data_IF_059187147036
#
_entry.id   IF_059187147036
#
_cell.length_a   1.000
_cell.length_b   1.000
_cell.length_c   1.000
_cell.angle_alpha   90.00
_cell.angle_beta   90.00
_cell.angle_gamma   90.00
#
_symmetry.space_group_name_H-M   'P 1'
#
loop_
_entity.id
_entity.type
_entity.pdbx_description
1 polymer ?
#
# COMPACT_ATOMS: atom_id res chain seq x y z
N UNK A 1 -22.32 -43.15 -7.64
CA UNK A 1 -22.18 -42.42 -8.80
C UNK A 1 -22.35 -40.99 -8.45
N UNK A 2 -23.76 -40.70 -8.51
CA UNK A 2 -24.17 -39.33 -7.80
C UNK A 2 -23.80 -38.73 -7.14
N UNK A 3 -23.44 -39.54 -5.72
CA UNK A 3 -22.77 -38.30 -4.38
C UNK A 3 -21.27 -38.38 -4.89
N UNK A 4 -20.69 -39.20 -5.52
CA UNK A 4 -19.43 -38.83 -6.14
C UNK A 4 -19.26 -37.60 -6.89
N UNK A 5 -20.21 -37.31 -7.48
CA UNK A 5 -20.22 -36.05 -8.64
C UNK A 5 -20.32 -35.11 -7.68
N UNK A 6 -20.98 -34.99 -6.84
CA UNK A 6 -21.29 -34.12 -6.00
C UNK A 6 -20.22 -33.82 -4.87
N UNK A 7 -19.62 -34.88 -3.85
CA UNK A 7 -18.51 -34.41 -3.49
C UNK A 7 -17.35 -33.81 -4.43
N UNK A 8 -17.13 -34.65 -6.07
CA UNK A 8 -16.35 -33.34 -6.68
C UNK A 8 -16.20 -32.02 -6.86
N UNK A 9 -17.30 -31.73 -7.15
CA UNK A 9 -18.39 -30.65 -7.28
C UNK A 9 -17.97 -29.85 -5.82
N UNK A 10 -18.35 -30.49 -4.89
CA UNK A 10 -17.78 -29.77 -3.52
C UNK A 10 -16.15 -29.41 -3.12
N UNK A 11 -15.85 -29.97 -3.40
CA UNK A 11 -14.31 -29.89 -3.49
C UNK A 11 -14.07 -28.70 -4.44
N UNK A 12 -14.13 -28.66 -5.58
CA UNK A 12 -13.97 -27.61 -6.27
C UNK A 12 -14.36 -26.41 -5.79
N UNK A 13 -15.52 -26.15 -5.20
CA UNK A 13 -15.29 -24.86 -4.52
C UNK A 13 -14.90 -24.64 -3.40
N UNK A 14 -14.44 -25.53 -2.55
CA UNK A 14 -13.78 -25.30 -1.50
C UNK A 14 -12.41 -24.72 -1.47
N UNK A 15 -11.96 -25.34 -2.84
CA UNK A 15 -10.77 -24.88 -3.23
C UNK A 15 -10.15 -23.49 -3.96
N UNK A 16 -11.44 -23.28 -4.38
CA UNK A 16 -11.70 -21.66 -4.75
C UNK A 16 -11.64 -20.62 -3.89
N UNK A 17 -12.76 -21.26 -2.83
CA UNK A 17 -11.88 -20.53 -1.24
C UNK A 17 -11.33 -20.56 -0.72
N UNK A 18 -10.27 -21.16 -0.92
CA UNK A 18 -8.76 -20.89 -0.58
C UNK A 18 -7.65 -20.27 -1.59
N UNK A 19 -8.10 -20.18 -2.62
CA UNK A 19 -6.99 -19.60 -3.76
C UNK A 19 -7.11 -18.46 -3.35
N UNK A 20 -7.79 -17.46 -2.05
CA UNK A 20 -7.56 -16.11 -2.33
C UNK A 20 -6.06 -15.67 -1.97
N UNK A 21 -5.47 -14.66 -2.66
CA UNK A 21 -4.31 -13.72 -2.89
C UNK A 21 -4.89 -12.84 -2.01
N UNK A 22 -3.41 -12.25 -1.58
CA UNK A 22 -3.66 -10.75 -0.98
C UNK A 22 -3.85 -9.88 -2.31
N UNK A 23 -3.96 -8.29 -1.86
CA UNK A 23 -4.62 -7.35 -3.04
C UNK A 23 -2.98 -7.31 -3.32
N UNK A 24 -3.32 -7.03 -4.69
CA UNK A 24 -1.96 -6.73 -5.71
C UNK A 24 -1.14 -5.62 -5.36
N UNK A 25 -0.33 -5.61 -5.26
CA UNK A 25 0.49 -4.19 -5.57
C UNK A 25 0.01 -3.37 -7.08
N UNK A 26 -0.26 -2.44 -6.49
CA UNK A 26 -0.81 -1.69 -8.34
C UNK A 26 0.34 -0.27 -7.66
N UNK A 27 0.92 0.16 -8.15
CA UNK A 27 1.54 1.39 -8.23
C UNK A 27 1.23 2.58 -9.33
N UNK A 28 0.09 3.40 -8.99
CA UNK A 28 -0.17 4.47 -9.72
C UNK A 28 0.61 5.01 -10.51
N UNK A 29 0.61 5.45 -11.56
CA UNK A 29 1.41 6.47 -12.35
C UNK A 29 2.08 7.82 -11.28
N UNK A 30 1.03 8.25 -11.39
CA UNK A 30 1.31 9.91 -10.58
C UNK A 30 2.37 9.30 -9.22
N UNK A 31 2.27 8.11 -8.84
CA UNK A 31 3.58 7.43 -7.76
C UNK A 31 4.46 7.24 -8.51
N UNK A 32 4.49 6.56 -9.52
CA UNK A 32 5.97 6.72 -10.33
C UNK A 32 6.64 7.39 -10.13
N UNK A 33 5.96 8.64 -10.91
CA UNK A 33 6.72 9.83 -10.86
C UNK A 33 7.10 10.98 -9.67
N UNK A 34 6.53 10.52 -8.75
CA UNK A 34 6.86 10.76 -7.17
C UNK A 34 8.02 10.31 -6.98
N UNK A 35 7.81 8.83 -7.50
CA UNK A 35 9.19 8.46 -6.41
C UNK A 35 10.24 8.62 -7.27
N UNK A 36 10.18 8.53 -8.72
CA UNK A 36 11.01 9.17 -9.52
C UNK A 36 12.31 10.51 -9.33
N UNK A 37 11.26 11.29 -8.52
CA UNK A 37 11.67 12.89 -8.07
C UNK A 37 12.26 12.40 -6.92
N UNK A 38 12.09 11.57 -5.63
CA UNK A 38 12.55 11.16 -4.46
C UNK A 38 14.00 10.74 -5.12
N UNK A 39 14.12 9.71 -5.99
CA UNK A 39 15.43 9.29 -6.43
C UNK A 39 16.33 10.49 -7.04
N UNK A 40 15.81 11.46 -8.00
CA UNK A 40 16.50 12.33 -8.30
C UNK A 40 17.12 13.24 -7.46
N UNK A 41 16.80 13.34 -6.06
CA UNK A 41 16.71 14.15 -5.22
C UNK A 41 17.92 14.04 -3.78
N UNK A 42 17.90 12.79 -4.68
CA UNK A 42 18.50 12.05 -2.81
C UNK A 42 17.73 11.89 -1.80
N UNK A 43 17.81 9.88 -1.98
CA UNK A 43 16.12 9.60 -1.62
C UNK A 43 16.74 8.66 -0.36
N UNK A 44 17.92 8.85 0.70
CA UNK A 44 18.03 8.15 1.54
C UNK A 44 17.39 8.23 2.53
N UNK A 45 16.69 7.18 3.29
CA UNK A 45 15.97 7.29 4.01
C UNK A 45 14.60 7.74 3.80
N UNK A 46 13.98 7.57 2.55
CA UNK A 46 12.99 7.53 2.17
C UNK A 46 11.60 6.34 1.98
N UNK A 47 11.04 6.48 1.70
CA UNK A 47 9.85 5.30 1.68
C UNK A 47 8.61 5.58 1.19
N UNK A 48 8.03 4.59 0.74
CA UNK A 48 6.37 4.79 0.33
C UNK A 48 5.92 3.63 1.15
N UNK A 49 4.97 3.67 1.41
CA UNK A 49 3.93 2.29 2.44
C UNK A 49 2.65 2.56 1.92
N UNK A 50 2.04 1.66 1.59
CA UNK A 50 0.19 1.70 1.21
C UNK A 50 -0.56 1.15 2.25
N UNK A 51 -1.18 1.94 2.96
CA UNK A 51 -2.32 1.55 3.74
C UNK A 51 -3.66 1.51 3.49
N UNK A 52 -4.44 0.74 4.13
CA UNK A 52 -5.96 0.32 3.94
C UNK A 52 -6.73 1.19 4.87
N UNK A 53 -7.81 2.12 4.65
CA UNK A 53 -8.69 2.43 5.51
C UNK A 53 -9.82 2.64 4.85
N UNK A 54 -11.03 2.40 5.91
CA UNK A 54 -12.58 2.87 5.20
C UNK A 54 -12.49 1.90 3.64
N UNK A 55 -11.80 0.91 3.25
CA UNK A 55 -11.81 0.64 2.31
C UNK A 55 -11.26 1.08 1.08
N UNK A 56 -10.29 1.91 1.28
CA UNK A 56 -9.30 2.57 0.06
C UNK A 56 -8.17 2.58 0.58
N UNK A 57 -7.17 2.54 -0.41
CA UNK A 57 -5.58 2.64 -0.39
C UNK A 57 -5.25 4.05 -0.47
N UNK A 58 -4.20 4.18 0.38
CA UNK A 58 -3.75 5.54 0.67
C UNK A 58 -1.76 5.14 0.84
N UNK A 59 -1.59 6.03 -0.13
CA UNK A 59 0.02 5.83 0.28
C UNK A 59 1.09 7.16 0.79
N UNK A 60 1.19 6.44 1.60
CA UNK A 60 1.88 7.37 2.45
C UNK A 60 3.95 7.52 1.92
N UNK A 61 3.86 8.69 1.75
CA UNK A 61 5.80 8.96 1.50
C UNK A 61 6.33 9.79 2.39
N UNK A 62 7.67 9.08 2.96
CA UNK A 62 7.79 9.87 4.22
C UNK A 62 9.58 9.41 3.74
N UNK A 63 10.23 10.71 4.57
CA UNK A 63 11.63 10.57 4.11
C UNK A 63 11.88 10.66 5.71
N UNK A 64 13.32 10.09 6.48
CA UNK A 64 13.30 10.62 7.97
C UNK A 64 14.00 11.61 8.18
N UNK A 65 14.75 12.86 7.23
CA UNK A 65 15.21 13.86 7.42
C UNK A 65 13.63 14.84 7.36
N UNK A 66 12.57 14.62 7.24
CA UNK A 66 11.61 15.31 6.94
C UNK A 66 10.98 15.70 8.78
N UNK A 67 10.80 16.69 8.76
CA UNK A 67 10.07 17.25 9.92
C UNK A 67 8.94 16.77 10.02
N UNK A 68 8.24 16.49 9.19
CA UNK A 68 6.36 16.10 9.40
C UNK A 68 6.22 15.22 8.94
N UNK A 69 5.63 14.06 9.85
CA UNK A 69 5.69 12.89 9.69
C UNK A 69 4.41 12.45 8.44
N UNK A 70 3.31 13.01 8.81
CA UNK A 70 2.15 12.95 7.40
C UNK A 70 2.06 13.93 6.77
N UNK A 71 2.61 14.15 6.72
CA UNK A 71 2.41 15.67 5.29
C UNK A 71 2.06 15.08 4.12
N UNK A 72 3.03 13.89 3.50
CA UNK A 72 2.62 13.50 2.41
C UNK A 72 2.16 12.22 2.13
N UNK A 73 0.56 12.34 2.51
CA UNK A 73 -0.19 10.85 2.37
C UNK A 73 -1.37 11.09 1.34
N UNK A 74 -1.13 10.61 0.16
CA UNK A 74 -2.22 10.90 -0.62
C UNK A 74 -3.60 9.56 -1.04
N UNK A 75 -4.45 9.64 -1.44
CA UNK A 75 -5.33 8.89 -1.91
C UNK A 75 -4.75 8.23 -3.41
N UNK A 76 -5.27 7.29 -3.76
CA UNK A 76 -5.46 6.52 -4.82
C UNK A 76 -5.32 6.99 -6.00
N UNK A 77 -5.94 8.46 -6.03
CA UNK A 77 -5.97 9.12 -7.11
C UNK A 77 -4.60 9.88 -7.17
N UNK A 78 -4.37 10.40 -6.39
CA UNK A 78 -2.81 11.14 -6.48
C UNK A 78 -3.36 12.44 -5.24
N UNK A 79 -4.60 12.63 -4.70
CA UNK A 79 -4.68 14.01 -4.46
C UNK A 79 -4.54 13.62 -2.67
N UNK A 80 -3.63 14.96 -2.35
CA UNK A 80 -3.61 15.05 -0.37
C UNK A 80 -4.50 14.64 0.15
N UNK A 81 -4.45 13.66 1.31
CA UNK A 81 -5.17 13.53 1.65
C UNK A 81 -5.59 14.89 2.91
N UNK A 82 -6.86 15.09 2.80
CA UNK A 82 -7.60 16.55 3.75
C UNK A 82 -8.20 15.98 4.93
N UNK A 83 -7.21 16.86 5.90
CA UNK A 83 -7.49 16.53 7.29
C UNK A 83 -8.39 17.35 7.97
N UNK A 84 -9.07 18.00 7.34
CA UNK A 84 -10.61 18.25 7.21
C UNK A 84 -11.82 17.74 7.35
N UNK A 85 -11.27 16.79 6.33
CA UNK A 85 -12.06 16.00 6.10
C UNK A 85 -12.29 14.58 6.52
N UNK A 86 -11.07 14.22 6.85
CA UNK A 86 -10.25 12.67 7.45
C UNK A 86 -9.83 13.54 8.73
N UNK A 87 -10.77 12.66 9.81
CA UNK A 87 -10.04 12.59 11.05
C UNK A 87 -8.58 12.36 11.27
N UNK A 88 -7.86 12.83 11.52
CA UNK A 88 -6.27 12.54 11.53
C UNK A 88 -6.04 11.15 12.73
N UNK A 89 -6.69 11.55 13.43
CA UNK A 89 -6.44 10.81 14.53
C UNK A 89 -7.40 8.90 14.56
N UNK A 90 -8.46 9.61 13.51
CA UNK A 90 -9.13 8.01 13.55
C UNK A 90 -8.41 7.32 12.22
N UNK A 91 -7.83 7.94 11.24
CA UNK A 91 -7.09 7.73 10.14
C UNK A 91 -5.81 6.79 10.56
N UNK A 92 -4.87 7.35 11.95
CA UNK A 92 -3.83 6.76 12.56
C UNK A 92 -4.22 5.88 13.41
N UNK A 93 -5.01 5.81 13.55
CA UNK A 93 -5.83 4.58 14.62
C UNK A 93 -6.09 3.47 13.95
N UNK A 94 -6.73 3.28 12.98
CA UNK A 94 -7.59 2.18 12.31
C UNK A 94 -7.09 2.16 10.72
N UNK A 95 -5.77 2.56 10.40
CA UNK A 95 -5.45 2.25 9.13
C UNK A 95 -4.27 1.05 9.30
N UNK A 96 -4.39 0.32 8.31
CA UNK A 96 -4.54 -0.74 8.26
C UNK A 96 -3.77 -1.94 7.18
N UNK A 97 -3.24 -2.52 7.12
CA UNK A 97 -2.34 -3.77 6.29
C UNK A 97 -1.56 -2.97 5.48
N UNK A 98 -0.61 -2.27 6.31
CA UNK A 98 0.84 -1.71 5.62
C UNK A 98 1.24 -2.27 4.78
N UNK A 99 1.86 -1.89 3.73
CA UNK A 99 2.62 -2.97 2.32
C UNK A 99 3.66 -1.96 2.08
N UNK A 100 5.03 -2.36 2.54
CA UNK A 100 6.22 -1.78 1.71
C UNK A 100 6.17 -1.38 0.25
N UNK A 101 6.07 -0.36 -0.61
CA UNK A 101 5.64 -0.03 -2.01
C UNK A 101 7.30 0.10 -2.60
N UNK A 102 7.84 1.07 -2.05
CA UNK A 102 9.24 1.44 -2.51
C UNK A 102 10.25 2.11 -1.16
N UNK A 103 11.60 1.47 -0.68
CA UNK A 103 12.20 2.04 -0.09
C UNK A 103 13.66 2.14 -0.93
N UNK A 104 13.79 3.52 -0.81
CA UNK A 104 15.40 4.15 -1.63
C UNK A 104 16.44 2.99 -0.35
N UNK A 105 17.25 2.23 -1.52
CA UNK A 105 18.10 1.50 -0.83
C UNK A 105 19.24 1.95 -1.94
N UNK A 106 20.16 2.84 -1.00
CA UNK A 106 21.11 3.40 -1.13
C UNK A 106 22.24 2.91 -0.45
N UNK A 107 22.30 1.94 0.40
CA UNK A 107 23.29 2.01 1.80
C UNK A 107 23.83 1.20 1.20
N UNK A 108 23.42 0.36 -0.12
CA UNK A 108 24.80 -0.50 -0.65
C UNK A 108 25.78 0.18 -1.21
N UNK A 109 25.34 1.31 -1.51
CA UNK A 109 26.57 2.09 -1.91
C UNK A 109 27.86 2.41 -0.62
N UNK A 110 27.12 2.67 0.00
CA UNK A 110 28.07 2.43 0.48
C UNK A 110 29.06 1.55 1.64
N UNK A 111 28.69 0.36 1.08
CA UNK A 111 29.56 -0.71 1.57
C UNK A 111 30.96 -0.61 1.07
#
# INVERSE_FOLDING_TARGET
MRKLQILIFFLLTFAACENREPDPVITPVWLEARIAELEEGGCQGCSVKRYTYKEEYFFHVYCNYWSCYDCEIYRYDGTLVDWEIINHQDFDKNKARPILIWECNTEETGE
#
